data_IF_110575872085
#
_entry.id   IF_110575872085
#
_cell.length_a   1.000
_cell.length_b   1.000
_cell.length_c   1.000
_cell.angle_alpha   90.00
_cell.angle_beta   90.00
_cell.angle_gamma   90.00
#
_symmetry.space_group_name_H-M   'P 1'
#
loop_
_entity.id
_entity.type
_entity.pdbx_description
1 polymer ?
#
# COMPACT_ATOMS: atom_id res chain seq x y z
N UNK A 1 -0.36 8.14 20.46
CA UNK A 1 -1.02 7.16 19.16
C UNK A 1 0.51 6.63 18.07
N UNK A 2 0.71 5.18 18.74
CA UNK A 2 1.79 4.49 18.67
C UNK A 2 1.70 3.80 17.04
N UNK A 3 2.79 4.08 16.54
CA UNK A 3 2.83 4.01 14.61
C UNK A 3 3.70 2.72 14.53
N UNK A 4 4.04 1.71 13.65
CA UNK A 4 4.88 0.85 13.75
C UNK A 4 5.02 0.55 12.03
N UNK A 5 6.16 0.70 11.76
CA UNK A 5 6.68 0.41 10.32
C UNK A 5 6.89 -1.19 9.94
N UNK A 6 6.33 -1.03 8.24
CA UNK A 6 6.11 -2.23 7.78
C UNK A 6 6.71 -2.25 6.81
N UNK A 7 7.53 -3.13 6.46
CA UNK A 7 8.12 -3.39 4.79
C UNK A 7 7.03 -4.73 4.25
N UNK A 8 7.13 -4.38 2.71
CA UNK A 8 6.49 -4.84 2.03
C UNK A 8 7.71 -6.38 1.26
N UNK A 9 7.07 -7.33 1.24
CA UNK A 9 8.32 -8.50 1.13
C UNK A 9 8.41 -8.27 -0.62
N UNK A 10 7.79 -8.23 -1.30
CA UNK A 10 7.63 -7.94 -2.99
C UNK A 10 8.29 -6.97 -3.12
N UNK A 11 8.43 -5.54 -2.48
CA UNK A 11 9.06 -4.71 -3.27
C UNK A 11 10.05 -3.47 -2.63
N UNK A 12 10.00 -4.17 -1.34
CA UNK A 12 10.46 -3.45 -0.24
C UNK A 12 10.09 -1.85 0.37
N UNK A 13 8.98 -1.48 -0.08
CA UNK A 13 8.78 -0.09 0.36
C UNK A 13 7.84 -0.12 1.28
N UNK A 14 8.49 0.71 2.37
CA UNK A 14 7.84 1.06 4.10
C UNK A 14 6.68 1.69 3.95
N UNK A 15 6.07 1.29 5.06
CA UNK A 15 4.63 2.06 5.29
C UNK A 15 4.92 2.34 6.90
N UNK A 16 4.10 3.54 7.54
CA UNK A 16 4.27 3.92 8.63
C UNK A 16 2.45 3.41 8.78
N UNK A 17 2.08 2.35 10.09
CA UNK A 17 0.79 2.40 9.89
C UNK A 17 0.72 2.26 11.48
N UNK A 18 -1.14 2.87 11.20
CA UNK A 18 -1.52 2.76 13.09
C UNK A 18 -1.64 1.58 13.92
N UNK A 19 -1.25 0.93 14.83
CA UNK A 19 -1.38 -0.13 15.33
C UNK A 19 -2.64 -0.72 15.47
N UNK A 20 -3.77 0.16 15.67
CA UNK A 20 -4.84 0.14 15.94
C UNK A 20 -5.67 -0.59 14.38
N UNK A 21 -5.30 -0.30 13.63
CA UNK A 21 -4.89 -0.86 12.73
C UNK A 21 -4.98 -2.94 11.92
N UNK A 22 -3.84 -2.78 13.42
CA UNK A 22 -2.74 -4.58 13.35
C UNK A 22 -3.47 -4.94 14.49
N UNK A 23 -3.95 -4.15 15.79
CA UNK A 23 -4.10 -5.11 17.06
C UNK A 23 -5.45 -6.25 16.68
N UNK A 24 -5.89 -6.81 15.42
CA UNK A 24 -7.18 -7.60 15.12
C UNK A 24 -6.06 -8.98 14.58
N UNK A 25 -4.73 -9.40 15.20
CA UNK A 25 -4.28 -10.40 14.11
C UNK A 25 -4.12 -10.37 12.79
N UNK A 26 -3.78 -11.14 12.18
CA UNK A 26 -3.20 -11.52 10.85
C UNK A 26 -4.16 -10.79 9.34
N UNK A 27 -4.36 -9.59 9.35
CA UNK A 27 -4.86 -9.23 8.50
C UNK A 27 -4.50 -9.11 7.17
N UNK A 28 -5.24 -9.43 5.76
CA UNK A 28 -4.11 -9.20 4.83
C UNK A 28 -4.26 -8.01 4.36
N UNK A 29 -2.68 -7.51 4.03
CA UNK A 29 -2.57 -6.28 3.63
C UNK A 29 -2.26 -6.54 2.15
N UNK A 30 -2.76 -4.91 1.67
CA UNK A 30 -2.09 -4.43 0.25
C UNK A 30 -1.31 -3.38 -0.04
N UNK A 31 -0.08 -4.08 -1.08
CA UNK A 31 0.67 -3.09 -0.92
C UNK A 31 0.35 -1.83 -2.04
N UNK A 32 0.22 -0.54 -2.29
CA UNK A 32 -0.03 0.58 -2.96
C UNK A 32 1.03 0.51 -4.05
N UNK A 33 2.33 0.02 -3.95
CA UNK A 33 3.42 0.28 -4.73
C UNK A 33 3.24 -1.15 -5.82
N UNK A 34 3.32 -2.24 -5.63
CA UNK A 34 3.22 -3.32 -6.13
C UNK A 34 1.76 -4.31 -6.11
N UNK A 35 0.97 -3.41 -5.48
CA UNK A 35 -0.54 -4.41 -5.28
C UNK A 35 -0.07 -5.88 -4.42
N UNK A 36 0.37 -6.43 -4.46
CA UNK A 36 1.02 -8.02 -3.74
C UNK A 36 0.23 -7.79 -2.09
N UNK A 37 -0.42 -8.95 -1.83
CA UNK A 37 -1.02 -9.06 -0.38
C UNK A 37 -0.33 -10.04 0.20
N UNK A 38 -0.22 -9.50 1.38
CA UNK A 38 0.79 -10.46 2.31
C UNK A 38 0.11 -10.15 3.82
N UNK A 39 0.26 -11.43 5.13
CA UNK A 39 -0.07 -10.92 6.24
C UNK A 39 1.12 -10.66 7.19
N UNK A 40 1.02 -10.38 7.99
CA UNK A 40 2.12 -9.72 9.00
C UNK A 40 2.01 -11.47 10.16
N UNK A 41 3.41 -12.19 10.15
CA UNK A 41 3.28 -13.37 10.85
C UNK A 41 3.10 -12.61 12.72
N UNK A 42 1.33 -13.13 12.74
CA UNK A 42 1.09 -12.86 14.78
C UNK A 42 2.42 -13.63 15.29
N UNK A 43 2.44 -13.17 16.32
CA UNK A 43 3.61 -13.23 17.54
C UNK A 43 2.53 -14.68 18.03
N UNK A 44 3.91 -15.83 17.76
CA UNK A 44 3.67 -17.41 18.20
C UNK A 44 3.21 -17.23 20.00
N UNK A 45 1.88 -17.80 19.50
CA UNK A 45 1.77 -18.22 21.28
C UNK A 45 2.46 -18.76 22.14
N UNK A 46 2.88 -18.61 23.56
CA UNK A 46 3.69 -19.11 24.02
C UNK A 46 3.37 -20.87 24.42
N UNK A 47 3.48 -21.88 23.80
CA UNK A 47 3.27 -23.08 23.99
C UNK A 47 3.20 -23.19 25.35
N UNK A 48 1.64 -23.87 26.06
CA UNK A 48 1.93 -24.69 27.43
C UNK A 48 2.77 -25.47 27.64
N UNK A 49 3.40 -25.64 29.37
CA UNK A 49 4.82 -26.11 29.07
C UNK A 49 4.19 -27.73 29.52
N UNK A 50 5.05 -28.55 28.88
CA UNK A 50 4.78 -30.03 28.71
C UNK A 50 4.26 -30.67 29.95
N UNK A 51 3.46 -31.41 30.17
CA UNK A 51 2.96 -32.04 31.62
C UNK A 51 3.41 -33.33 31.79
N UNK A 52 3.84 -34.07 33.35
CA UNK A 52 5.52 -34.43 33.52
C UNK A 52 4.72 -35.87 33.30
N UNK A 53 5.93 -36.81 32.76
CA UNK A 53 5.72 -38.03 32.60
C UNK A 53 5.32 -39.23 33.41
N UNK A 54 4.34 -39.56 33.35
CA UNK A 54 3.71 -40.86 34.09
C UNK A 54 4.40 -41.89 32.86
N UNK A 55 5.03 -43.24 33.34
CA UNK A 55 5.50 -44.46 32.64
C UNK A 55 4.82 -44.84 31.81
N UNK A 56 4.38 -44.94 30.40
CA UNK A 56 3.36 -45.53 29.45
C UNK A 56 3.34 -47.00 29.78
N UNK A 57 1.95 -47.31 29.69
CA UNK A 57 1.98 -48.52 29.46
C UNK A 57 2.77 -49.23 27.95
N UNK A 58 2.99 -50.28 27.90
CA UNK A 58 3.57 -50.55 26.99
C UNK A 58 2.66 -51.24 25.42
N UNK A 59 2.36 -50.17 24.37
CA UNK A 59 2.20 -50.17 23.00
C UNK A 59 2.50 -51.21 22.39
N UNK A 60 1.54 -52.34 22.08
CA UNK A 60 1.97 -53.34 21.07
C UNK A 60 2.25 -52.64 19.45
N UNK A 61 3.09 -53.25 19.20
CA UNK A 61 3.55 -52.62 17.85
C UNK A 61 2.67 -53.22 16.41
N UNK A 62 1.54 -52.25 17.01
CA UNK A 62 0.71 -52.77 14.81
C UNK A 62 1.83 -52.07 13.87
N UNK A 63 2.07 -53.16 13.31
CA UNK A 63 2.82 -52.88 11.45
C UNK A 63 1.97 -52.00 11.21
N UNK A 64 2.69 -50.76 10.30
CA UNK A 64 2.27 -49.52 9.71
C UNK A 64 1.79 -50.13 8.68
N UNK A 65 0.75 -49.65 8.01
CA UNK A 65 -0.09 -49.83 7.10
C UNK A 65 0.63 -49.10 5.71
N UNK A 66 1.00 -49.91 4.81
CA UNK A 66 1.47 -49.28 3.64
C UNK A 66 0.68 -47.93 3.21
N UNK A 67 1.53 -46.96 3.13
CA UNK A 67 1.76 -45.61 2.44
C UNK A 67 1.50 -45.79 1.51
N UNK A 68 -0.17 -45.60 0.51
CA UNK A 68 -0.28 -45.69 -0.48
C UNK A 68 0.75 -44.43 -1.38
N UNK A 69 1.18 -44.37 -2.20
CA UNK A 69 1.73 -43.15 -2.74
C UNK A 69 1.36 -42.30 -3.71
N UNK A 70 1.13 -41.10 -2.66
CA UNK A 70 0.60 -40.06 -3.25
C UNK A 70 1.16 -39.67 -4.53
N UNK A 71 0.88 -39.67 -5.49
CA UNK A 71 0.90 -38.52 -7.23
C UNK A 71 0.61 -37.65 -6.83
N UNK A 72 1.55 -36.58 -6.96
CA UNK A 72 1.69 -34.85 -7.06
C UNK A 72 0.90 -34.24 -7.62
N UNK A 73 -0.21 -33.38 -7.26
CA UNK A 73 -1.38 -32.85 -8.10
C UNK A 73 -0.44 -32.05 -8.81
N UNK A 74 -1.34 -32.06 -10.44
CA UNK A 74 -0.61 -31.16 -11.33
C UNK A 74 -0.39 -29.86 -11.29
N UNK A 75 0.72 -29.69 -11.17
CA UNK A 75 1.45 -28.23 -11.29
C UNK A 75 -0.14 -27.12 -11.70
N UNK A 76 0.10 -25.99 -10.92
CA UNK A 76 -0.56 -24.83 -11.60
C UNK A 76 -0.05 -24.25 -12.89
N UNK A 77 -0.36 -23.83 -13.36
CA UNK A 77 0.08 -23.25 -14.80
C UNK A 77 0.73 -21.87 -14.34
N UNK A 78 2.29 -21.76 -14.58
CA UNK A 78 3.00 -20.93 -14.24
C UNK A 78 2.52 -19.42 -14.78
N UNK A 79 2.01 -18.45 -14.58
CA UNK A 79 1.87 -17.47 -15.26
C UNK A 79 2.46 -16.86 -16.39
N UNK A 80 2.20 -16.65 -17.38
CA UNK A 80 3.54 -16.18 -18.80
C UNK A 80 3.78 -15.05 -18.23
N UNK A 81 5.18 -14.64 -18.31
CA UNK A 81 5.12 -13.12 -17.63
C UNK A 81 5.82 -12.63 -19.24
N UNK A 82 4.88 -11.44 -19.26
CA UNK A 82 4.48 -10.24 -20.38
C UNK A 82 5.95 -10.12 -20.38
N UNK A 83 6.90 -10.19 -21.73
CA UNK A 83 7.88 -8.87 -21.84
C UNK A 83 7.69 -7.69 -21.63
N UNK A 84 8.19 -6.97 -20.31
CA UNK A 84 8.26 -5.97 -20.53
C UNK A 84 8.96 -5.01 -21.61
N UNK A 85 8.21 -4.54 -22.07
CA UNK A 85 8.49 -3.97 -23.73
C UNK A 85 9.47 -2.96 -23.37
N UNK A 86 10.32 -2.41 -24.19
CA UNK A 86 11.00 -0.79 -23.88
C UNK A 86 10.06 0.05 -24.57
N UNK A 87 8.67 0.52 -24.53
CA UNK A 87 7.65 1.12 -24.56
C UNK A 87 7.26 1.66 -23.27
N UNK A 88 7.32 0.64 -21.59
CA UNK A 88 6.91 0.37 -20.67
C UNK A 88 7.93 1.45 -19.53
N UNK A 89 9.47 1.06 -20.50
CA UNK A 89 10.58 2.37 -19.84
C UNK A 89 10.12 3.64 -20.59
N UNK A 90 9.33 4.09 -21.54
CA UNK A 90 9.12 5.26 -21.87
C UNK A 90 8.93 6.35 -21.14
N UNK A 91 9.17 6.84 -20.35
CA UNK A 91 9.25 7.67 -18.78
C UNK A 91 7.53 7.98 -19.10
N UNK A 92 6.67 7.15 -18.15
CA UNK A 92 5.68 7.62 -17.90
C UNK A 92 5.27 9.07 -16.94
N UNK A 93 6.96 9.49 -16.52
CA UNK A 93 7.01 10.62 -15.71
C UNK A 93 7.02 11.50 -16.86
N UNK A 94 7.14 11.51 -18.01
CA UNK A 94 7.95 12.60 -19.18
C UNK A 94 5.89 13.38 -19.01
N UNK A 95 5.41 12.70 -19.30
CA UNK A 95 3.36 13.10 -20.37
C UNK A 95 2.92 13.49 -18.28
N UNK A 96 3.30 12.71 -17.34
CA UNK A 96 2.88 13.14 -16.20
C UNK A 96 3.22 14.57 -15.49
N UNK A 97 4.90 14.85 -15.97
CA UNK A 97 5.09 16.11 -15.96
C UNK A 97 4.90 17.37 -16.80
N UNK A 98 4.43 16.57 -17.75
CA UNK A 98 4.01 17.82 -18.53
C UNK A 98 2.50 18.14 -18.62
N UNK A 99 1.60 17.43 -18.00
CA UNK A 99 0.63 17.53 -17.25
C UNK A 99 0.63 17.94 -16.19
N UNK A 100 1.49 18.09 -15.14
CA UNK A 100 1.39 19.03 -13.90
C UNK A 100 1.99 20.26 -14.17
N UNK A 101 2.89 20.82 -14.90
CA UNK A 101 3.39 21.53 -15.53
C UNK A 101 2.14 22.44 -16.20
N UNK A 102 1.76 21.94 -17.39
CA UNK A 102 0.77 22.68 -17.50
C UNK A 102 -0.70 23.29 -16.53
N UNK A 103 -0.86 22.25 -15.77
CA UNK A 103 -1.78 22.25 -14.64
C UNK A 103 -1.15 23.80 -13.92
N UNK A 104 0.15 23.48 -13.81
CA UNK A 104 0.61 24.60 -12.50
C UNK A 104 0.47 26.04 -13.52
N UNK A 105 0.76 25.78 -14.75
CA UNK A 105 0.76 26.96 -15.66
C UNK A 105 -0.64 27.46 -15.17
N UNK A 106 -1.76 26.75 -16.14
CA UNK A 106 -3.12 26.85 -15.76
C UNK A 106 -3.41 28.18 -14.43
N UNK A 107 -3.30 27.49 -13.18
CA UNK A 107 -3.01 27.82 -12.19
C UNK A 107 -2.35 29.57 -11.74
N UNK A 108 -1.12 29.32 -11.99
CA UNK A 108 -0.59 31.01 -11.97
C UNK A 108 -1.17 31.45 -13.12
N UNK A 109 -1.54 31.33 -14.61
CA UNK A 109 -2.16 32.23 -15.24
C UNK A 109 -3.61 32.70 -14.54
N UNK A 110 -4.24 31.95 -14.55
CA UNK A 110 -5.14 32.28 -13.41
C UNK A 110 -5.51 33.52 -12.29
N UNK A 111 -4.50 33.06 -11.50
CA UNK A 111 -3.96 33.71 -10.66
C UNK A 111 -3.20 34.99 -10.76
N UNK A 112 -3.03 35.17 -11.94
CA UNK A 112 -2.19 36.59 -12.45
C UNK A 112 -3.34 37.22 -13.15
N UNK A 113 -4.97 36.50 -13.77
CA UNK A 113 -5.56 37.30 -14.50
C UNK A 113 -6.63 37.67 -13.44
N UNK A 114 -6.64 37.16 -12.32
CA UNK A 114 -7.28 37.82 -11.22
C UNK A 114 -6.56 39.00 -10.58
N UNK A 115 -5.46 39.10 -10.01
CA UNK A 115 -5.05 40.15 -9.96
C UNK A 115 -4.78 41.46 -11.19
N UNK A 116 -4.46 41.42 -12.17
CA UNK A 116 -4.31 41.62 -13.22
C UNK A 116 -6.19 42.98 -13.67
N UNK A 117 -7.14 41.82 -13.41
CA UNK A 117 -8.20 42.24 -13.84
C UNK A 117 -9.38 42.56 -12.33
N UNK A 118 -8.37 43.07 -11.06
CA UNK A 118 -8.96 43.16 -9.95
C UNK A 118 -9.96 43.57 -9.73
N UNK A 119 -10.03 44.73 -10.06
CA UNK A 119 -10.90 45.84 -10.18
C UNK A 119 -12.98 45.15 -10.84
N UNK A 120 -12.73 44.48 -11.63
CA UNK A 120 -13.86 43.70 -12.62
C UNK A 120 -14.21 43.22 -11.45
N UNK A 121 -13.30 41.79 -10.98
CA UNK A 121 -13.78 40.56 -10.54
C UNK A 121 -14.10 41.85 -8.67
N UNK A 122 -13.81 42.75 -8.14
CA UNK A 122 -14.39 43.36 -7.15
C UNK A 122 -15.85 44.09 -7.31
N UNK A 123 -15.86 44.16 -8.32
CA UNK A 123 -16.90 45.00 -9.13
C UNK A 123 -18.05 43.87 -9.17
N UNK A 124 -17.91 42.85 -9.91
CA UNK A 124 -19.00 41.71 -10.19
C UNK A 124 -18.95 40.90 -8.63
N UNK A 125 -18.09 40.40 -7.75
CA UNK A 125 -18.37 39.90 -6.55
C UNK A 125 -17.54 41.00 -5.35
N UNK A 126 -17.97 41.59 -4.75
CA UNK A 126 -17.72 42.75 -3.71
C UNK A 126 -16.85 41.80 -2.57
N UNK A 127 -17.50 40.58 -1.77
CA UNK A 127 -16.25 40.04 -1.03
C UNK A 127 -15.44 39.57 -1.13
N UNK A 128 -14.72 39.69 -2.84
CA UNK A 128 -13.30 39.52 -3.31
C UNK A 128 -12.48 40.41 -2.62
N UNK A 129 -12.71 41.92 -2.35
CA UNK A 129 -11.81 42.69 -1.91
C UNK A 129 -11.43 42.07 -0.31
N UNK A 130 -12.07 41.66 0.47
CA UNK A 130 -11.45 41.12 1.39
C UNK A 130 -10.32 40.77 1.42
N UNK A 131 -10.35 39.25 0.45
CA UNK A 131 -9.14 38.32 0.20
C UNK A 131 -7.91 38.94 -0.08
N UNK A 132 -8.25 39.71 -1.63
CA UNK A 132 -7.26 40.59 -2.02
C UNK A 132 -6.96 42.33 -0.77
N UNK A 133 -7.80 42.69 -0.24
CA UNK A 133 -6.52 43.23 1.33
C UNK A 133 -5.65 42.51 2.29
N UNK A 134 -6.74 41.05 2.79
CA UNK A 134 -5.90 40.42 3.48
C UNK A 134 -4.15 39.55 2.93
N UNK A 135 -4.21 39.56 1.63
CA UNK A 135 -2.97 39.47 0.84
C UNK A 135 -2.16 40.81 0.67
N UNK A 136 -2.39 41.99 0.65
CA UNK A 136 -1.64 43.10 0.86
C UNK A 136 -1.88 43.15 -0.83
N UNK A 137 -2.85 42.79 -1.78
CA UNK A 137 -3.23 43.17 -2.92
C UNK A 137 -4.36 44.61 -3.51
N UNK A 138 -4.71 45.04 -2.40
CA UNK A 138 -5.72 46.24 -2.08
C UNK A 138 -5.18 47.38 -2.46
#
# INVERSE_FOLDING_TARGET
MERMRIACPSCAAEYEVPERLLAGGARKLRCSRCAAEFALPAPAAPDPPPPAEEPPPAVVAAAPPPVAAFEPPPAPPVPERTPITEDDLADPSERLVRAWVLSVAAVVVAGLALVVFRAEVVAAWPPAARLFTALGLA
#
